data_IF_174369504836
#
_entry.id   IF_174369504836
#
_cell.length_a   1.000
_cell.length_b   1.000
_cell.length_c   1.000
_cell.angle_alpha   90.00
_cell.angle_beta   90.00
_cell.angle_gamma   90.00
#
_symmetry.space_group_name_H-M   'P 1'
#
loop_
_entity.id
_entity.type
_entity.pdbx_description
1 polymer ?
#
# COMPACT_ATOMS: atom_id res chain seq x y z
N UNK A 1 12.31 -17.40 -10.93
CA UNK A 1 12.96 -16.92 -9.86
C UNK A 1 14.15 -15.52 -9.34
N UNK A 2 14.33 -14.89 -10.44
CA UNK A 2 15.02 -13.51 -9.99
C UNK A 2 13.85 -12.63 -9.79
N UNK A 3 13.12 -12.34 -10.44
CA UNK A 3 11.85 -11.38 -10.59
C UNK A 3 11.29 -11.39 -9.40
N UNK A 4 10.91 -12.87 -9.04
CA UNK A 4 10.62 -12.37 -7.79
C UNK A 4 11.41 -11.93 -5.95
N UNK A 5 12.59 -12.79 -6.36
CA UNK A 5 13.60 -12.43 -5.26
C UNK A 5 13.26 -10.39 -5.30
N UNK A 6 13.37 -9.83 -6.52
CA UNK A 6 13.77 -8.60 -6.64
C UNK A 6 12.35 -7.82 -5.84
N UNK A 7 11.66 -8.66 -6.39
CA UNK A 7 9.92 -8.18 -5.80
C UNK A 7 9.92 -7.61 -4.19
N UNK A 8 10.41 -9.10 -3.42
CA UNK A 8 10.74 -9.06 -2.03
C UNK A 8 11.32 -7.88 -1.54
N UNK A 9 12.73 -8.12 -2.20
CA UNK A 9 13.71 -7.54 -1.57
C UNK A 9 13.35 -5.65 -1.53
N UNK A 10 12.66 -4.96 -3.16
CA UNK A 10 12.19 -3.77 -3.03
C UNK A 10 11.14 -3.57 -2.24
N UNK A 11 9.92 -4.83 -1.93
CA UNK A 11 8.53 -4.45 -1.43
C UNK A 11 9.54 -3.76 0.37
N UNK A 12 10.36 -5.41 0.83
CA UNK A 12 10.58 -5.13 1.98
C UNK A 12 11.13 -4.14 2.71
N UNK A 13 12.43 -3.27 1.10
CA UNK A 13 12.82 -2.00 1.70
C UNK A 13 12.05 -0.91 1.41
N UNK A 14 10.72 -0.92 0.58
CA UNK A 14 9.88 -0.03 0.28
C UNK A 14 9.09 0.14 1.69
N UNK A 15 8.88 -0.79 2.88
CA UNK A 15 7.99 -0.93 3.78
C UNK A 15 8.80 -0.56 4.50
N UNK A 16 9.88 -0.93 4.78
CA UNK A 16 11.23 -0.39 6.43
C UNK A 16 10.79 1.07 6.40
N UNK A 17 10.43 0.92 7.51
CA UNK A 17 9.91 2.48 8.96
C UNK A 17 8.67 2.83 8.56
N UNK A 18 7.73 2.51 7.55
CA UNK A 18 6.46 2.86 7.30
C UNK A 18 6.02 2.99 8.74
N UNK A 19 4.43 3.68 8.62
CA UNK A 19 3.64 3.92 9.52
C UNK A 19 3.00 2.24 9.76
N UNK A 20 2.86 1.63 8.90
CA UNK A 20 2.45 0.29 8.63
C UNK A 20 3.38 -0.15 9.77
N UNK A 21 4.77 -0.69 9.40
CA UNK A 21 5.29 -1.31 10.24
C UNK A 21 5.54 -0.84 11.53
N UNK A 22 5.60 -0.12 11.85
CA UNK A 22 5.75 1.03 13.21
C UNK A 22 4.45 0.56 14.32
N UNK A 23 3.46 0.57 13.38
CA UNK A 23 2.08 0.65 13.93
C UNK A 23 2.22 -0.92 14.41
N UNK A 24 2.17 -1.79 13.78
CA UNK A 24 2.46 -3.74 13.77
C UNK A 24 3.53 -3.89 14.65
N UNK A 25 4.66 -3.56 14.63
CA UNK A 25 5.45 -3.39 15.55
C UNK A 25 4.99 -3.09 17.12
N UNK A 26 4.63 -2.14 17.30
CA UNK A 26 3.71 -1.32 18.81
C UNK A 26 2.94 -2.58 19.37
N UNK A 27 1.90 -2.98 18.29
CA UNK A 27 1.02 -3.67 18.32
C UNK A 27 1.57 -5.61 18.81
N UNK A 28 2.67 -5.86 18.25
CA UNK A 28 3.13 -6.95 18.87
C UNK A 28 4.38 -6.69 20.01
N UNK A 29 4.47 -5.23 20.21
CA UNK A 29 4.61 -5.45 21.86
C UNK A 29 4.23 -5.47 22.71
N UNK A 30 2.56 -4.95 22.32
CA UNK A 30 1.79 -4.86 23.31
C UNK A 30 0.96 -6.14 23.54
N UNK A 31 1.21 -6.97 22.50
CA UNK A 31 -0.02 -8.19 22.65
C UNK A 31 0.42 -9.41 21.79
N UNK A 32 0.22 -10.69 21.79
CA UNK A 32 0.91 -11.44 21.44
C UNK A 32 1.65 -11.83 19.80
N UNK A 33 3.20 -11.38 19.85
CA UNK A 33 3.29 -11.57 17.93
C UNK A 33 3.59 -12.21 16.85
N UNK A 34 3.16 -13.48 17.46
CA UNK A 34 2.05 -13.93 16.62
C UNK A 34 0.76 -14.09 15.64
N UNK A 35 -0.18 -13.84 16.95
CA UNK A 35 -1.33 -12.93 16.62
C UNK A 35 -1.40 -11.83 15.70
N UNK A 36 -0.51 -11.07 16.18
CA UNK A 36 -0.49 -9.61 15.51
C UNK A 36 0.37 -9.80 14.09
N UNK A 37 1.48 -11.28 13.97
CA UNK A 37 1.72 -10.86 12.61
C UNK A 37 0.37 -11.88 11.62
N UNK A 38 -0.10 -12.55 12.41
CA UNK A 38 -1.00 -13.87 11.17
C UNK A 38 -2.08 -12.59 10.48
N UNK A 39 -2.57 -11.62 11.88
CA UNK A 39 -3.56 -10.44 11.67
C UNK A 39 -3.39 -9.71 10.88
N UNK A 40 -2.05 -8.87 10.88
CA UNK A 40 -1.04 -8.22 9.60
C UNK A 40 -0.79 -8.38 8.50
N UNK A 41 -0.65 -10.24 8.08
CA UNK A 41 -0.85 -10.84 7.13
C UNK A 41 -1.65 -10.83 6.27
N UNK A 42 -2.70 -10.99 6.86
CA UNK A 42 -4.45 -10.89 6.84
C UNK A 42 -4.85 -10.09 6.18
N UNK A 43 -4.70 -8.81 6.90
CA UNK A 43 -4.90 -7.60 6.64
C UNK A 43 -4.35 -7.34 5.34
N UNK A 44 -3.28 -7.26 5.18
CA UNK A 44 -2.12 -6.77 3.94
C UNK A 44 -2.30 -7.45 2.58
N UNK A 45 -2.86 -8.69 2.66
CA UNK A 45 -3.30 -9.68 1.70
C UNK A 45 -4.66 -9.07 1.55
N UNK A 46 -5.44 -8.61 2.18
CA UNK A 46 -6.89 -9.08 2.01
C UNK A 46 -6.78 -7.48 1.19
N UNK A 47 -6.24 -6.14 1.79
CA UNK A 47 -6.26 -5.34 0.94
C UNK A 47 -5.33 -5.01 -0.36
N UNK A 48 -4.37 -5.81 -0.29
CA UNK A 48 -3.61 -5.69 -1.60
C UNK A 48 -4.55 -6.83 -2.92
N UNK A 49 -5.13 -7.64 -2.55
CA UNK A 49 -6.09 -8.91 -3.16
C UNK A 49 -7.20 -7.76 -3.63
N UNK A 50 -7.42 -7.36 -3.09
CA UNK A 50 -8.80 -6.37 -3.12
C UNK A 50 -8.54 -4.95 -4.25
N UNK A 51 -7.52 -4.61 -3.49
CA UNK A 51 -6.72 -3.19 -4.75
C UNK A 51 -6.63 -3.91 -6.06
N UNK A 52 -5.64 -5.35 -6.66
CA UNK A 52 -5.46 -5.81 -7.82
C UNK A 52 -6.57 -5.98 -8.38
N UNK A 53 -7.77 -6.58 -7.91
CA UNK A 53 -8.86 -7.39 -7.96
C UNK A 53 -9.73 -6.31 -9.15
N UNK A 54 -10.04 -5.09 -7.97
CA UNK A 54 -10.59 -3.97 -8.53
C UNK A 54 -9.91 -3.09 -9.57
N UNK A 55 -8.59 -2.99 -9.36
CA UNK A 55 -7.47 -2.09 -10.31
C UNK A 55 -7.73 -2.70 -11.68
N UNK A 56 -7.30 -4.50 -11.73
CA UNK A 56 -7.91 -4.85 -12.99
C UNK A 56 -9.32 -4.71 -13.53
N UNK A 57 -10.29 -4.60 -12.69
CA UNK A 57 -11.20 -4.64 -13.68
C UNK A 57 -11.39 -3.33 -14.28
N UNK A 58 -10.90 -2.39 -13.07
CA UNK A 58 -10.92 -1.01 -13.17
C UNK A 58 -10.27 -0.42 -15.00
N UNK A 59 -8.97 -1.22 -15.22
CA UNK A 59 -7.72 -1.05 -16.04
C UNK A 59 -8.65 -1.56 -17.42
N UNK A 60 -9.40 -2.65 -17.61
CA UNK A 60 -10.49 -3.05 -18.49
C UNK A 60 -11.16 -2.39 -19.32
N UNK A 61 -11.69 -1.44 -18.42
CA UNK A 61 -12.67 -0.24 -19.13
C UNK A 61 -11.96 0.99 -18.82
N UNK A 62 -11.25 1.35 -18.45
CA UNK A 62 -10.48 2.57 -18.86
C UNK A 62 -8.87 3.14 -19.48
N UNK A 63 -9.16 3.82 -20.53
CA UNK A 63 -8.19 3.85 -21.20
C UNK A 63 -7.08 4.65 -20.34
N UNK A 64 -5.61 3.75 -20.46
CA UNK A 64 -4.59 4.33 -19.49
C UNK A 64 -4.23 5.65 -18.96
N UNK A 65 -4.50 6.49 -20.61
CA UNK A 65 -4.41 8.02 -20.23
C UNK A 65 -5.26 8.45 -19.41
N UNK A 66 -6.30 8.11 -19.21
CA UNK A 66 -7.70 8.50 -18.26
C UNK A 66 -7.07 8.17 -16.78
N UNK A 67 -6.36 6.92 -16.53
CA UNK A 67 -5.95 6.51 -15.32
C UNK A 67 -4.98 7.50 -14.81
N UNK A 68 -4.12 7.81 -15.48
CA UNK A 68 -2.40 8.49 -15.69
C UNK A 68 -3.53 10.23 -15.45
N UNK A 69 -4.34 10.48 -15.93
CA UNK A 69 -4.39 11.90 -15.81
C UNK A 69 -5.28 12.30 -14.12
N UNK A 70 -5.83 11.22 -13.77
CA UNK A 70 -6.87 11.00 -13.10
C UNK A 70 -6.01 11.00 -11.87
N UNK A 71 -5.26 9.85 -11.45
CA UNK A 71 -4.21 9.64 -10.46
C UNK A 71 -3.20 10.58 -10.36
N UNK A 72 -2.14 11.73 -11.45
CA UNK A 72 -1.87 12.76 -11.24
C UNK A 72 -2.80 13.57 -10.55
N UNK A 73 -3.80 13.86 -10.93
CA UNK A 73 -4.31 15.14 -10.71
C UNK A 73 -4.63 15.39 -9.08
N UNK A 74 -5.28 13.70 -8.65
CA UNK A 74 -5.39 13.61 -7.21
C UNK A 74 -4.21 14.15 -6.78
N UNK A 75 -3.05 13.12 -6.92
CA UNK A 75 -1.38 13.27 -6.23
C UNK A 75 -1.26 14.92 -5.95
N UNK A 76 -1.43 15.80 -7.47
CA UNK A 76 -1.53 17.41 -7.36
C UNK A 76 -2.11 17.75 -5.77
N UNK A 77 -3.08 17.42 -6.30
CA UNK A 77 -4.65 18.02 -5.29
C UNK A 77 -3.91 17.69 -3.76
N UNK A 78 -3.94 16.37 -3.34
CA UNK A 78 -3.40 16.16 -2.17
C UNK A 78 -2.35 16.65 -1.72
N UNK A 79 -1.55 16.87 -2.42
CA UNK A 79 0.22 17.96 -2.34
C UNK A 79 0.09 18.72 -1.49
N UNK A 80 -0.98 19.91 -2.82
CA UNK A 80 -1.53 21.02 -2.20
C UNK A 80 -2.03 21.17 -0.94
N UNK A 81 -3.30 20.35 -0.22
CA UNK A 81 -3.63 19.89 0.90
C UNK A 81 -3.05 20.23 1.68
N UNK A 82 -1.52 18.90 1.73
CA UNK A 82 -0.86 19.06 2.80
C UNK A 82 0.28 20.44 2.85
N UNK A 83 0.31 20.56 1.68
CA UNK A 83 1.25 22.11 1.78
C UNK A 83 0.40 23.42 2.51
N UNK A 84 -1.15 23.31 2.16
CA UNK A 84 -1.35 24.21 2.83
C UNK A 84 -1.96 23.79 4.44
N UNK A 85 -1.78 23.05 4.89
CA UNK A 85 -1.91 22.31 6.17
C UNK A 85 -3.13 21.93 6.54
N UNK A 86 -3.92 21.82 5.49
CA UNK A 86 -5.40 20.84 5.45
C UNK A 86 -5.21 19.42 5.40
N UNK A 87 -4.03 18.84 5.61
CA UNK A 87 -3.89 17.57 5.74
C UNK A 87 -2.77 17.18 6.22
#
# INVERSE_FOLDING_TARGET
MKEILSIIGLYFIMELGDKTMLTSLALAAKYNPWIVFVGALIGLGLVTGLSVTVGQQLSERLSEDVVQKLSGTIFILVGILVLAGKL
#
